data_IF_074690020133
#
_entry.id   IF_074690020133
#
_cell.length_a   1.000
_cell.length_b   1.000
_cell.length_c   1.000
_cell.angle_alpha   90.00
_cell.angle_beta   90.00
_cell.angle_gamma   90.00
#
_symmetry.space_group_name_H-M   'P 1'
#
loop_
_entity.id
_entity.type
_entity.pdbx_description
1 polymer ?
#
# COMPACT_ATOMS: atom_id res chain seq x y z
N UNK A 1 13.85 -0.70 5.13
CA UNK A 1 14.65 -0.34 3.72
C UNK A 1 14.97 0.88 3.58
N UNK A 2 13.62 1.69 3.37
CA UNK A 2 13.89 3.10 3.05
C UNK A 2 14.67 3.79 4.19
N UNK A 3 14.64 3.80 5.36
CA UNK A 3 15.36 4.02 6.42
C UNK A 3 16.98 3.69 6.28
N UNK A 4 17.43 2.82 5.27
CA UNK A 4 18.97 2.43 5.43
C UNK A 4 19.14 3.54 4.05
N UNK A 5 18.31 3.95 3.03
CA UNK A 5 18.69 4.61 2.07
C UNK A 5 18.93 5.90 2.64
N UNK A 6 18.35 6.45 3.19
CA UNK A 6 18.01 7.31 4.04
C UNK A 6 19.79 8.05 4.63
N UNK A 7 20.08 6.60 5.19
CA UNK A 7 21.28 6.79 5.95
C UNK A 7 22.80 6.51 4.67
N UNK A 8 22.47 6.21 4.11
CA UNK A 8 23.03 6.90 2.75
C UNK A 8 23.51 7.96 2.39
N UNK A 9 22.13 8.05 1.94
CA UNK A 9 21.93 10.49 1.86
C UNK A 9 22.80 11.05 3.17
N UNK A 10 22.32 10.72 4.29
CA UNK A 10 22.81 11.50 5.03
C UNK A 10 24.26 11.21 5.12
N UNK A 11 24.77 10.09 5.13
CA UNK A 11 26.48 10.01 5.21
C UNK A 11 26.96 10.83 4.04
N UNK A 12 26.33 12.22 2.61
CA UNK A 12 26.91 12.56 1.81
C UNK A 12 27.11 11.89 0.84
N UNK A 13 26.82 10.45 0.42
CA UNK A 13 26.63 9.37 -0.78
C UNK A 13 26.11 9.90 -1.83
N UNK A 14 26.50 9.62 -3.11
CA UNK A 14 25.85 9.55 -4.02
C UNK A 14 25.00 8.63 -4.05
N UNK A 15 23.55 8.78 -4.35
CA UNK A 15 22.55 7.14 -4.56
C UNK A 15 22.17 7.61 -5.84
N UNK A 16 22.33 6.54 -6.60
CA UNK A 16 21.31 6.44 -7.72
C UNK A 16 20.44 5.04 -7.55
N UNK A 17 19.44 4.97 -8.25
CA UNK A 17 18.28 3.66 -8.10
C UNK A 17 17.70 3.56 -9.59
N UNK A 18 17.75 2.07 -9.53
CA UNK A 18 17.54 1.77 -10.89
C UNK A 18 16.62 0.73 -10.92
N UNK A 19 15.72 1.15 -11.97
CA UNK A 19 14.45 0.23 -11.41
C UNK A 19 14.29 -0.42 -13.14
N UNK A 20 14.41 -2.09 -12.75
CA UNK A 20 14.13 -2.93 -14.09
C UNK A 20 12.62 -3.22 -14.73
N UNK A 21 12.06 -3.61 -13.84
CA UNK A 21 10.76 -3.92 -14.23
C UNK A 21 10.04 -2.89 -13.65
N UNK A 22 9.69 -3.41 -11.94
CA UNK A 22 8.94 -2.90 -11.32
C UNK A 22 9.32 -1.73 -10.17
N UNK A 23 9.06 -0.26 -9.94
CA UNK A 23 8.60 0.17 -8.56
C UNK A 23 7.65 0.97 -8.55
N UNK A 24 6.93 0.11 -7.75
CA UNK A 24 5.29 0.59 -7.54
C UNK A 24 5.46 1.18 -5.85
N UNK A 25 4.56 1.24 -5.13
CA UNK A 25 3.70 1.77 -4.28
C UNK A 25 5.32 2.25 -2.91
N UNK A 26 5.58 1.46 -2.44
CA UNK A 26 6.50 1.03 -1.16
C UNK A 26 7.99 1.30 -2.08
N UNK A 27 7.88 0.56 -3.09
CA UNK A 27 9.04 0.24 -4.33
C UNK A 27 9.33 1.93 -4.79
N UNK A 28 8.20 2.29 -5.18
CA UNK A 28 8.36 4.08 -5.75
C UNK A 28 8.87 5.07 -4.26
N UNK A 29 8.30 5.08 -3.35
CA UNK A 29 8.80 5.52 -2.19
C UNK A 29 9.94 5.25 -1.81
N UNK A 30 10.87 3.98 -2.17
CA UNK A 30 12.48 3.94 -2.03
C UNK A 30 13.13 5.05 -2.77
N UNK A 31 12.77 4.65 -4.13
CA UNK A 31 13.62 5.04 -5.43
C UNK A 31 13.69 7.04 -5.26
N UNK A 32 12.46 7.40 -4.31
CA UNK A 32 11.84 8.69 -4.45
C UNK A 32 13.42 9.36 -3.41
N UNK A 33 13.99 8.53 -2.47
CA UNK A 33 15.03 8.45 -1.61
C UNK A 33 16.45 9.13 -2.01
N UNK A 34 16.29 8.65 -3.50
CA UNK A 34 17.73 8.66 -4.77
C UNK A 34 17.97 10.21 -4.99
N UNK A 35 19.15 10.52 -5.10
CA UNK A 35 19.82 11.49 -5.55
C UNK A 35 19.04 11.46 -7.27
N UNK A 36 19.31 10.33 -7.90
CA UNK A 36 18.67 9.67 -9.51
C UNK A 36 18.15 8.76 -9.64
N UNK A 37 17.10 8.69 -10.74
CA UNK A 37 16.70 7.67 -10.87
C UNK A 37 16.55 7.37 -11.97
N UNK A 38 17.08 6.18 -12.37
CA UNK A 38 16.62 5.51 -13.87
C UNK A 38 16.16 4.20 -13.77
N UNK A 39 15.18 4.23 -15.37
CA UNK A 39 14.54 3.38 -15.67
C UNK A 39 14.71 2.75 -16.58
N UNK A 40 14.42 1.43 -16.98
CA UNK A 40 14.30 0.87 -18.02
C UNK A 40 12.66 1.56 -18.73
N UNK A 41 12.62 1.65 -20.34
CA UNK A 41 11.86 1.74 -20.62
C UNK A 41 10.22 1.02 -20.50
N UNK A 42 10.47 0.14 -20.00
CA UNK A 42 9.47 -0.74 -20.42
C UNK A 42 8.57 -0.79 -18.30
N UNK A 43 9.64 -0.48 -17.97
CA UNK A 43 9.51 -0.40 -16.15
C UNK A 43 8.58 0.44 -15.84
N UNK A 44 7.78 -0.41 -15.09
CA UNK A 44 6.04 0.01 -14.39
C UNK A 44 6.64 0.63 -12.65
N UNK A 45 6.38 2.23 -12.71
CA UNK A 45 7.08 2.74 -11.72
C UNK A 45 5.45 4.07 -11.75
N UNK A 46 5.10 3.60 -10.37
CA UNK A 46 3.91 4.23 -9.78
C UNK A 46 2.95 3.42 -8.43
N UNK A 47 2.02 4.16 -8.71
CA UNK A 47 0.97 3.43 -7.83
C UNK A 47 1.27 4.14 -6.36
N UNK A 48 1.19 5.67 -6.78
CA UNK A 48 1.44 6.54 -5.31
C UNK A 48 0.09 6.50 -4.47
N UNK A 49 -0.51 5.60 -3.67
CA UNK A 49 -1.32 5.33 -2.92
C UNK A 49 -1.60 4.38 -2.26
N UNK A 50 -2.34 4.33 -0.85
CA UNK A 50 -2.91 3.15 0.19
C UNK A 50 -4.32 3.07 -0.56
N UNK A 51 -4.63 1.96 -1.34
CA UNK A 51 -6.08 1.25 -1.37
C UNK A 51 -6.36 -0.24 -0.54
N UNK A 52 -7.34 0.44 0.63
CA UNK A 52 -7.89 -0.77 1.38
C UNK A 52 -9.01 -1.14 0.78
N UNK A 53 -9.10 -2.34 0.27
CA UNK A 53 -10.47 -2.45 -0.46
C UNK A 53 -10.80 -3.89 0.47
N UNK A 54 -12.07 -3.62 1.16
CA UNK A 54 -13.24 -4.50 1.86
C UNK A 54 -14.68 -4.82 1.50
N UNK A 55 -14.70 -6.07 0.80
CA UNK A 55 -15.73 -6.32 0.10
C UNK A 55 -16.79 -6.40 0.85
N UNK A 56 -18.01 -5.30 0.35
CA UNK A 56 -19.38 -5.72 1.48
C UNK A 56 -20.22 -6.48 0.95
N UNK A 57 -20.62 -7.75 1.23
CA UNK A 57 -21.54 -8.75 1.25
C UNK A 57 -22.58 -8.49 1.64
N UNK A 58 -23.28 -7.55 2.63
CA UNK A 58 -24.80 -7.31 3.01
C UNK A 58 -25.41 -7.66 2.43
N UNK A 59 -25.67 -7.32 0.84
CA UNK A 59 -26.19 -7.10 0.31
C UNK A 59 -26.51 -8.40 -0.61
N UNK A 60 -25.03 -9.18 -0.54
CA UNK A 60 -25.39 -10.98 -1.03
C UNK A 60 -26.55 -11.65 0.34
N UNK A 61 -25.94 -11.22 1.49
CA UNK A 61 -26.53 -12.42 2.67
C UNK A 61 -27.65 -11.66 2.83
N UNK A 62 -28.27 -10.81 2.80
CA UNK A 62 -30.03 -10.55 2.60
C UNK A 62 -30.17 -11.11 1.82
N UNK A 63 -30.05 -11.36 0.42
CA UNK A 63 -30.78 -11.49 -0.74
C UNK A 63 -31.07 -12.99 -0.73
N UNK A 64 -30.32 -13.94 0.75
CA UNK A 64 -30.13 -15.35 0.59
C UNK A 64 -30.63 -15.38 1.87
N UNK A 65 -31.44 -14.73 2.72
CA UNK A 65 -32.34 -14.67 3.81
C UNK A 65 -31.14 -14.99 5.20
N UNK A 66 -30.01 -15.09 4.53
CA UNK A 66 -28.78 -14.95 5.75
C UNK A 66 -28.40 -14.22 6.94
N UNK A 67 -29.15 -14.33 8.28
CA UNK A 67 -29.08 -13.38 9.02
C UNK A 67 -27.28 -13.88 9.79
N UNK A 68 -27.06 -12.29 10.08
CA UNK A 68 -25.37 -12.24 10.76
C UNK A 68 -25.42 -11.60 11.80
N UNK A 69 -25.29 -11.63 12.81
CA UNK A 69 -25.29 -11.27 14.07
C UNK A 69 -23.66 -11.07 14.65
N UNK A 70 -23.45 -9.50 15.31
CA UNK A 70 -21.99 -9.32 15.28
C UNK A 70 -22.07 -8.96 17.21
N UNK A 71 -21.76 -9.86 18.00
CA UNK A 71 -20.92 -9.26 19.02
C UNK A 71 -19.67 -8.68 19.62
N UNK A 72 -19.90 -6.79 19.44
CA UNK A 72 -18.59 -6.28 20.08
C UNK A 72 -18.50 -5.72 21.39
N UNK A 73 -17.64 -5.88 22.09
CA UNK A 73 -17.41 -4.94 23.28
C UNK A 73 -16.37 -4.03 22.83
N UNK A 74 -17.06 -2.58 22.75
CA UNK A 74 -16.01 -1.18 22.31
C UNK A 74 -16.84 -0.46 21.03
N UNK A 75 -17.43 0.69 21.14
CA UNK A 75 -17.86 1.75 20.15
C UNK A 75 -16.83 1.68 18.67
N UNK A 76 -15.51 1.83 18.78
CA UNK A 76 -14.49 2.04 18.26
C UNK A 76 -14.07 0.38 17.27
N UNK A 77 -14.57 -0.73 17.90
CA UNK A 77 -13.91 -1.77 17.24
C UNK A 77 -14.15 -2.18 15.91
N UNK A 78 -15.30 -1.54 16.18
CA UNK A 78 -15.90 -1.80 14.24
C UNK A 78 -15.65 -0.38 13.47
N UNK A 79 -14.16 -0.51 12.88
CA UNK A 79 -13.74 0.48 11.64
C UNK A 79 -14.46 0.20 10.45
N UNK A 80 -13.95 -0.46 10.18
CA UNK A 80 -14.63 -1.37 8.78
C UNK A 80 -14.87 -2.60 8.65
N UNK A 81 -15.72 -3.27 8.43
CA UNK A 81 -16.51 -4.52 8.37
C UNK A 81 -16.76 -5.10 6.85
N UNK A 82 -16.74 -6.41 6.80
CA UNK A 82 -17.30 -6.96 5.49
C UNK A 82 -18.82 -6.82 4.95
N UNK A 83 -19.85 -7.21 5.98
CA UNK A 83 -20.62 -7.34 6.13
C UNK A 83 -21.72 -5.89 6.54
N UNK A 84 -21.24 -4.82 6.67
CA UNK A 84 -22.07 -2.95 7.01
C UNK A 84 -21.08 -2.67 8.34
#
# INVERSE_FOLDING_TARGET
>A
ASSQLDRIKAAGLPLTISVDKVAASGGYMMACVADKIVSAPFAIVGSIGVIAQIPNFNKLLKKHDIEYEQLTAGEYKRTLTMFG
#
